data_IF_392412514955
#
_entry.id   IF_392412514955
#
_cell.length_a   1.000
_cell.length_b   1.000
_cell.length_c   1.000
_cell.angle_alpha   90.00
_cell.angle_beta   90.00
_cell.angle_gamma   90.00
#
_symmetry.space_group_name_H-M   'P 1'
#
loop_
_entity.id
_entity.type
_entity.pdbx_description
1 polymer ?
#
# COMPACT_ATOMS: atom_id res chain seq x y z
N UNK A 1 -22.09 -14.76 -16.44
CA UNK A 1 -21.17 -13.64 -14.91
C UNK A 1 -19.78 -13.03 -16.31
N UNK A 2 -19.17 -13.99 -17.11
CA UNK A 2 -17.91 -14.03 -18.01
C UNK A 2 -18.15 -12.09 -18.61
N UNK A 3 -19.50 -12.04 -19.14
CA UNK A 3 -19.67 -10.34 -20.37
C UNK A 3 -19.30 -9.44 -19.42
N UNK A 4 -20.02 -9.53 -17.94
CA UNK A 4 -19.71 -8.09 -17.34
C UNK A 4 -18.25 -7.82 -17.36
N UNK A 5 -17.15 -8.68 -16.83
CA UNK A 5 -15.94 -8.31 -16.72
C UNK A 5 -15.09 -8.07 -17.67
N UNK A 6 -15.47 -8.66 -19.10
CA UNK A 6 -15.05 -8.06 -20.18
C UNK A 6 -15.66 -6.52 -20.47
N UNK A 7 -17.14 -6.37 -20.16
CA UNK A 7 -17.51 -5.37 -20.42
C UNK A 7 -16.63 -3.96 -19.58
N UNK A 8 -16.69 -4.22 -18.39
CA UNK A 8 -15.42 -3.65 -17.32
C UNK A 8 -14.07 -3.19 -17.82
N UNK A 9 -13.35 -3.95 -18.56
CA UNK A 9 -12.06 -4.17 -19.03
C UNK A 9 -11.92 -3.01 -20.54
N UNK A 10 -12.92 -2.94 -20.81
CA UNK A 10 -13.07 -2.25 -22.06
C UNK A 10 -13.32 -0.60 -21.86
N UNK A 11 -13.77 -0.15 -20.63
CA UNK A 11 -13.98 0.91 -20.27
C UNK A 11 -12.34 1.73 -19.79
N UNK A 12 -11.97 2.32 -20.36
CA UNK A 12 -10.65 3.36 -20.26
C UNK A 12 -10.02 3.48 -19.14
N UNK A 13 -11.14 3.77 -18.26
CA UNK A 13 -10.56 4.39 -16.80
C UNK A 13 -10.73 3.41 -15.59
N UNK A 14 -11.56 2.32 -15.82
CA UNK A 14 -11.17 0.74 -14.58
C UNK A 14 -10.24 0.37 -15.11
N UNK A 15 -9.90 0.00 -16.42
CA UNK A 15 -8.28 -0.59 -17.19
C UNK A 15 -7.45 0.40 -16.17
N UNK A 16 -7.46 1.33 -16.42
CA UNK A 16 -5.74 1.87 -16.06
C UNK A 16 -5.81 2.02 -14.16
N UNK A 17 -7.29 1.94 -13.76
CA UNK A 17 -7.14 1.67 -12.04
C UNK A 17 -6.97 0.35 -12.11
N UNK A 18 -6.90 -0.47 -12.90
CA UNK A 18 -7.06 -1.64 -12.53
C UNK A 18 -5.36 -2.50 -12.37
N UNK A 19 -4.53 -2.03 -13.66
CA UNK A 19 -3.37 -2.35 -13.85
C UNK A 19 -2.62 -1.11 -13.12
N UNK A 20 -2.69 -0.17 -12.61
CA UNK A 20 -1.99 0.78 -11.62
C UNK A 20 -2.16 -0.24 -10.13
N UNK A 21 -3.57 -0.55 -9.96
CA UNK A 21 -3.21 -1.26 -8.39
C UNK A 21 -2.73 -2.37 -8.45
N UNK A 22 -2.69 -3.23 -9.41
CA UNK A 22 -2.28 -4.84 -9.62
C UNK A 22 -0.51 -4.55 -9.37
N UNK A 23 -0.39 -3.77 -10.19
CA UNK A 23 1.30 -2.88 -10.13
C UNK A 23 1.58 -2.49 -8.64
N UNK A 24 0.91 -1.96 -8.02
CA UNK A 24 1.12 -0.94 -6.91
C UNK A 24 1.08 -2.18 -5.32
N UNK A 25 -0.12 -3.05 -5.87
CA UNK A 25 -0.24 -4.63 -4.99
C UNK A 25 0.79 -5.39 -4.99
N UNK A 26 1.36 -5.66 -6.16
CA UNK A 26 2.41 -6.81 -6.55
C UNK A 26 3.57 -6.20 -6.28
N UNK A 27 4.11 -4.75 -6.22
CA UNK A 27 5.76 -4.30 -5.66
C UNK A 27 5.15 -4.30 -4.24
N UNK A 28 4.16 -3.98 -3.23
CA UNK A 28 3.30 -4.12 -2.31
C UNK A 28 4.03 -5.62 -1.29
N UNK A 29 3.56 -6.43 -1.89
CA UNK A 29 3.99 -7.92 -1.56
C UNK A 29 5.63 -8.53 -1.66
N UNK A 30 6.12 -7.98 -3.26
CA UNK A 30 7.32 -7.74 -2.90
C UNK A 30 7.97 -7.26 -2.03
N UNK A 31 7.89 -5.77 -1.48
CA UNK A 31 8.77 -5.21 -0.44
C UNK A 31 8.11 -5.67 1.01
N UNK A 32 7.10 -6.58 0.77
CA UNK A 32 6.79 -6.80 2.02
C UNK A 32 8.19 -8.14 2.33
N UNK A 33 8.41 -9.08 1.56
CA UNK A 33 9.31 -9.98 1.60
C UNK A 33 10.81 -9.64 1.18
N UNK A 34 10.85 -8.67 0.75
CA UNK A 34 12.07 -8.55 0.46
C UNK A 34 12.72 -7.57 1.58
N UNK A 35 12.30 -6.27 2.05
CA UNK A 35 12.77 -5.10 3.23
C UNK A 35 13.76 -6.03 4.12
N UNK A 36 12.61 -7.41 4.61
CA UNK A 36 13.49 -8.00 5.89
C UNK A 36 14.26 -9.09 5.27
N UNK A 37 14.31 -9.52 3.88
CA UNK A 37 15.68 -10.47 3.05
C UNK A 37 16.72 -9.41 3.20
N UNK A 38 16.51 -8.23 2.39
CA UNK A 38 17.52 -7.01 2.50
C UNK A 38 18.40 -6.91 3.75
N UNK A 39 17.56 -6.45 4.62
CA UNK A 39 18.07 -5.99 6.14
C UNK A 39 18.96 -7.09 6.56
N UNK A 40 18.44 -8.65 6.65
CA UNK A 40 18.89 -9.73 7.09
C UNK A 40 20.08 -10.02 6.29
N UNK A 41 20.01 -10.29 5.00
CA UNK A 41 21.16 -10.87 4.07
C UNK A 41 22.23 -9.57 3.58
N UNK A 42 22.40 -8.43 3.65
CA UNK A 42 22.94 -7.56 3.21
C UNK A 42 23.49 -6.17 4.60
N UNK A 43 22.62 -6.06 5.31
CA UNK A 43 22.48 -5.16 6.50
C UNK A 43 22.62 -5.69 8.01
N UNK A 44 22.99 -7.00 7.83
CA UNK A 44 23.39 -8.10 9.04
C UNK A 44 22.49 -7.88 9.99
N UNK A 45 20.94 -7.27 10.13
CA UNK A 45 20.34 -6.91 10.62
C UNK A 45 20.36 -7.56 11.79
N UNK A 46 20.51 -7.64 13.62
CA UNK A 46 20.35 -7.95 14.37
C UNK A 46 18.67 -8.66 14.69
N UNK A 47 18.12 -9.81 15.59
CA UNK A 47 16.91 -10.03 16.05
C UNK A 47 15.97 -8.78 16.66
N UNK A 48 17.03 -7.69 17.09
CA UNK A 48 15.91 -6.58 17.93
C UNK A 48 15.68 -6.09 16.85
N UNK A 49 16.62 -5.61 15.65
CA UNK A 49 16.57 -4.45 14.72
C UNK A 49 15.45 -5.23 13.92
N UNK A 50 15.05 -6.68 13.58
CA UNK A 50 14.33 -7.27 12.80
C UNK A 50 12.71 -7.19 13.39
N UNK A 51 12.96 -7.51 14.44
CA UNK A 51 11.82 -6.97 15.51
C UNK A 51 11.33 -5.50 15.27
N UNK A 52 11.90 -4.51 15.28
CA UNK A 52 11.74 -3.15 15.51
C UNK A 52 11.27 -2.62 13.78
N UNK A 53 11.45 -3.93 12.88
CA UNK A 53 11.60 -3.61 11.14
C UNK A 53 9.76 -4.11 10.85
N UNK A 54 9.50 -4.89 11.66
CA UNK A 54 8.23 -5.63 11.68
C UNK A 54 7.15 -4.61 12.83
N UNK A 55 7.47 -4.00 13.51
CA UNK A 55 7.24 -3.02 14.04
C UNK A 55 6.59 -1.56 13.71
N UNK A 56 7.98 -1.31 13.07
CA UNK A 56 7.31 -0.29 12.13
C UNK A 56 6.86 -0.28 10.94
N UNK A 57 6.65 -1.37 10.45
CA UNK A 57 5.38 -1.95 9.38
C UNK A 57 3.94 -1.39 9.90
N UNK A 58 3.98 -1.49 11.06
CA UNK A 58 2.26 -1.39 11.58
C UNK A 58 2.35 -0.25 12.42
N UNK A 59 3.30 0.66 13.07
CA UNK A 59 3.42 1.24 13.73
C UNK A 59 2.37 2.87 13.47
N UNK A 60 2.71 3.27 12.42
CA UNK A 60 1.85 4.19 11.65
C UNK A 60 0.09 4.26 11.80
N UNK A 61 -0.11 2.87 11.57
CA UNK A 61 -1.56 2.45 11.65
C UNK A 61 -2.01 2.43 12.80
N UNK A 62 -1.07 2.02 13.76
CA UNK A 62 -1.24 2.18 15.52
C UNK A 62 -1.73 3.42 16.22
N UNK A 63 -0.82 4.18 15.68
CA UNK A 63 -0.41 5.70 16.17
C UNK A 63 -1.38 6.67 15.55
N UNK A 64 -1.68 6.68 14.74
CA UNK A 64 -2.61 7.40 13.47
C UNK A 64 -4.13 6.73 12.93
N UNK A 65 -4.15 5.34 12.96
CA UNK A 65 -5.20 4.78 12.45
C UNK A 65 -6.61 5.54 13.22
N UNK A 66 -6.81 5.80 14.23
CA UNK A 66 -7.90 6.25 15.23
C UNK A 66 -7.96 7.78 14.91
N UNK A 67 -7.20 8.80 14.57
CA UNK A 67 -7.24 9.92 14.11
C UNK A 67 -7.33 10.37 12.29
N UNK A 68 -6.74 9.29 11.88
CA UNK A 68 -6.86 9.45 10.74
C UNK A 68 -8.12 9.61 9.75
N UNK A 69 -9.25 8.10 10.77
CA UNK A 69 -10.40 7.91 10.38
C UNK A 69 -11.45 9.20 10.79
N UNK A 70 -11.52 10.17 11.93
CA UNK A 70 -11.87 10.85 12.14
C UNK A 70 -11.71 11.71 11.06
N UNK A 71 -10.54 12.44 10.97
CA UNK A 71 -9.64 13.29 9.73
C UNK A 71 -10.68 13.07 8.76
N UNK A 72 -10.21 11.62 7.88
CA UNK A 72 -10.50 10.98 6.75
C UNK A 72 -12.31 11.42 5.90
N UNK A 73 -12.97 11.11 7.17
CA UNK A 73 -14.41 11.53 7.48
C UNK A 73 -15.02 12.85 7.32
N UNK A 74 -13.89 13.54 7.66
CA UNK A 74 -14.56 15.49 7.50
C UNK A 74 -14.33 16.08 6.00
N UNK A 75 -12.96 14.93 5.20
CA UNK A 75 -13.08 15.99 4.20
C UNK A 75 -13.18 14.86 2.78
N UNK A 76 -13.12 15.65 1.84
CA UNK A 76 -13.70 15.36 0.36
C UNK A 76 -12.53 14.10 0.26
N UNK A 77 -13.44 12.84 -0.33
CA UNK A 77 -12.55 11.60 -0.40
C UNK A 77 -11.76 12.03 -1.68
N UNK A 78 -11.80 12.39 -2.85
CA UNK A 78 -10.81 12.51 -4.08
C UNK A 78 -9.35 13.02 -3.85
N UNK A 79 -9.31 14.29 -3.00
CA UNK A 79 -7.62 14.70 -2.63
C UNK A 79 -6.86 13.67 -1.83
N UNK A 80 -7.85 13.06 -1.08
CA UNK A 80 -7.31 12.43 -0.23
C UNK A 80 -6.77 11.34 -0.63
N UNK A 81 -7.45 10.59 -1.46
CA UNK A 81 -6.85 8.99 -2.57
C UNK A 81 -6.09 9.64 -2.86
N UNK A 82 -5.89 10.54 -3.71
CA UNK A 82 -4.74 11.63 -4.68
C UNK A 82 -3.48 11.45 -3.88
N UNK A 83 -3.61 11.97 -2.34
CA UNK A 83 -2.23 12.28 -1.67
C UNK A 83 -1.85 10.75 -1.16
N UNK A 84 -2.58 9.65 -1.30
CA UNK A 84 -2.53 8.55 -0.55
C UNK A 84 -1.92 7.99 -1.69
N UNK A 85 -2.06 8.07 -2.61
CA UNK A 85 -2.04 7.18 -3.84
C UNK A 85 -0.27 7.68 -3.83
N UNK A 86 -0.06 9.08 -4.26
CA UNK A 86 1.09 9.69 -4.59
C UNK A 86 2.22 9.04 -3.29
N UNK A 87 1.98 9.55 -2.00
CA UNK A 87 2.58 8.71 -0.92
C UNK A 87 3.09 7.34 -1.33
N UNK A 88 2.39 6.62 -1.65
CA UNK A 88 2.29 4.96 -1.64
C UNK A 88 3.29 4.97 -2.13
N UNK A 89 3.81 5.61 -3.95
CA UNK A 89 4.82 5.34 -4.63
C UNK A 89 5.87 6.21 -4.42
N UNK A 90 6.36 7.19 -3.59
CA UNK A 90 7.65 7.76 -2.90
C UNK A 90 7.90 7.06 -1.59
#
# INVERSE_FOLDING_TARGET
>A
MSSKVEGLLKNADFRRLWIGQTTSQFGTQVALLGMPLVAALYLGASPMQMGLLGFAEYAPFIIFGLFAGVWIDRFPRRPILVAANFFKVV
#
